data_IF_038086101093
#
_entry.id   IF_038086101093
#
_cell.length_a   1.000
_cell.length_b   1.000
_cell.length_c   1.000
_cell.angle_alpha   90.00
_cell.angle_beta   90.00
_cell.angle_gamma   90.00
#
_symmetry.space_group_name_H-M   'P 1'
#
loop_
_entity.id
_entity.type
_entity.pdbx_description
1 polymer ?
#
# COMPACT_ATOMS: atom_id res chain seq x y z
N UNK A 1 2.40 0.23 13.78
CA UNK A 1 2.03 0.41 12.69
C UNK A 1 2.68 -0.38 11.72
N UNK A 2 4.26 -0.58 11.62
CA UNK A 2 4.93 -1.60 10.93
C UNK A 2 4.29 -2.98 10.65
N UNK A 3 4.19 -3.53 12.46
CA UNK A 3 3.73 -5.05 12.79
C UNK A 3 2.41 -4.90 11.79
N UNK A 4 1.21 -4.02 11.96
CA UNK A 4 -0.09 -4.15 11.04
C UNK A 4 0.43 -4.31 9.50
N UNK A 5 1.26 -3.69 9.44
CA UNK A 5 1.73 -3.44 7.17
C UNK A 5 2.13 -4.66 7.36
N UNK A 6 3.16 -5.84 7.94
CA UNK A 6 3.69 -6.92 8.07
C UNK A 6 2.20 -7.82 7.29
N UNK A 7 1.61 -7.60 8.82
CA UNK A 7 0.24 -8.69 8.56
C UNK A 7 -0.20 -8.77 7.53
N UNK A 8 -0.67 -7.43 6.79
CA UNK A 8 -1.68 -7.28 6.12
C UNK A 8 -1.01 -8.24 4.83
N UNK A 9 0.73 -7.78 4.47
CA UNK A 9 1.26 -7.88 3.46
C UNK A 9 1.37 -9.46 3.74
N UNK A 10 1.51 -10.12 4.51
CA UNK A 10 1.35 -11.20 4.85
C UNK A 10 0.38 -12.26 4.43
N UNK A 11 -1.19 -11.74 4.96
CA UNK A 11 -2.47 -12.36 4.04
C UNK A 11 -2.70 -12.00 3.35
N UNK A 12 -2.20 -11.07 2.06
CA UNK A 12 -1.69 -11.28 0.50
C UNK A 12 -1.15 -11.61 0.06
N UNK A 13 0.00 -12.22 0.54
CA UNK A 13 0.76 -13.38 -0.38
C UNK A 13 0.09 -14.33 -0.64
N UNK A 14 -0.68 -14.80 0.94
CA UNK A 14 -1.19 -16.01 1.35
C UNK A 14 -2.14 -16.09 0.56
N UNK A 15 -2.98 -15.18 0.37
CA UNK A 15 -4.04 -15.40 -0.34
C UNK A 15 -3.86 -15.30 -1.95
N UNK A 16 -2.56 -14.65 -2.35
CA UNK A 16 -2.29 -14.60 -4.10
C UNK A 16 -1.27 -15.86 -4.16
N UNK A 17 -1.12 -16.94 -3.53
CA UNK A 17 -0.79 -18.23 -3.34
C UNK A 17 -1.41 -19.36 -3.62
N UNK A 18 -2.79 -19.11 -2.52
CA UNK A 18 -3.87 -19.62 -2.84
C UNK A 18 -5.23 -19.11 -4.26
N UNK A 19 -4.71 -18.55 -4.96
CA UNK A 19 -5.00 -17.89 -6.21
C UNK A 19 -6.33 -16.72 -5.67
N UNK A 20 -6.88 -16.33 -4.78
CA UNK A 20 -7.93 -15.26 -4.73
C UNK A 20 -6.94 -13.81 -4.16
N UNK A 21 -8.02 -13.35 -4.59
CA UNK A 21 -7.75 -11.90 -4.78
C UNK A 21 -8.09 -11.32 -3.68
N UNK A 22 -6.88 -10.44 -3.25
CA UNK A 22 -7.40 -9.22 -1.84
C UNK A 22 -8.35 -8.34 -2.32
N UNK A 23 -9.46 -8.01 -1.56
CA UNK A 23 -10.58 -7.64 -2.17
C UNK A 23 -10.51 -5.73 -2.06
N UNK A 24 -10.86 -5.05 -3.11
CA UNK A 24 -11.06 -3.57 -2.42
C UNK A 24 -11.24 -3.24 -1.24
N UNK A 25 -12.20 -3.70 -0.88
CA UNK A 25 -12.45 -3.38 0.67
C UNK A 25 -11.25 -3.86 1.62
N UNK A 26 -10.77 -4.87 1.83
CA UNK A 26 -9.58 -4.80 2.23
C UNK A 26 -8.38 -3.97 2.05
N UNK A 27 -8.08 -3.36 0.93
CA UNK A 27 -7.14 -2.45 0.78
C UNK A 27 -7.81 -0.98 1.42
N UNK A 28 -8.80 -0.99 1.25
CA UNK A 28 -9.48 0.60 1.84
C UNK A 28 -8.85 0.51 3.45
N UNK A 29 -9.61 -1.12 4.25
CA UNK A 29 -9.23 -0.89 5.64
C UNK A 29 -7.84 -1.24 6.37
N UNK A 30 -7.04 -1.34 5.12
CA UNK A 30 -5.70 -1.27 5.59
C UNK A 30 -4.87 -0.23 5.51
N UNK A 31 -5.40 0.89 4.32
CA UNK A 31 -5.15 1.70 4.47
C UNK A 31 -5.89 3.06 5.36
N UNK A 32 -7.06 2.61 5.76
CA UNK A 32 -7.94 3.58 7.05
C UNK A 32 -6.91 3.56 7.86
N UNK A 33 -6.80 2.15 8.62
CA UNK A 33 -5.94 1.88 9.60
C UNK A 33 -4.60 1.99 9.47
N UNK A 34 -3.68 2.47 8.60
CA UNK A 34 -2.26 3.00 8.99
C UNK A 34 -2.52 4.24 9.37
N UNK A 35 -3.40 4.83 8.72
CA UNK A 35 -4.15 6.53 8.72
C UNK A 35 -4.36 6.85 10.46
N UNK A 36 -5.13 5.74 11.18
CA UNK A 36 -5.14 5.90 12.27
C UNK A 36 -4.04 5.52 13.48
N UNK A 37 -3.22 4.86 13.29
CA UNK A 37 -1.86 4.24 13.37
C UNK A 37 -1.03 5.75 13.73
N UNK A 38 -0.93 6.36 12.24
CA UNK A 38 0.00 7.24 11.92
C UNK A 38 -0.63 8.59 12.94
N UNK A 39 -1.79 8.68 13.05
CA UNK A 39 -2.76 9.88 13.93
C UNK A 39 -2.14 9.68 15.29
N UNK A 40 -2.12 8.85 15.53
CA UNK A 40 -1.36 7.95 17.24
C UNK A 40 -0.11 8.70 17.39
N UNK A 41 0.84 8.90 16.23
CA UNK A 41 1.88 9.25 16.53
C UNK A 41 2.62 10.74 16.40
N UNK A 42 2.32 10.99 17.61
CA UNK A 42 2.32 12.50 17.81
C UNK A 42 4.03 13.35 18.80
N UNK A 43 4.89 12.26 19.14
CA UNK A 43 5.31 12.55 20.60
C UNK A 43 6.97 12.65 20.01
N UNK A 44 7.12 12.61 18.30
CA UNK A 44 7.98 12.99 17.54
C UNK A 44 7.81 13.38 16.06
N UNK A 45 8.41 15.00 16.09
CA UNK A 45 7.62 15.23 14.73
C UNK A 45 8.34 14.91 13.15
N UNK A 46 9.44 14.33 13.52
CA UNK A 46 9.84 13.52 12.10
C UNK A 46 9.26 12.16 12.06
N UNK A 47 9.20 11.56 12.98
CA UNK A 47 8.28 9.85 13.05
C UNK A 47 7.25 10.05 12.84
N UNK A 48 6.22 11.48 12.98
CA UNK A 48 4.68 11.95 13.10
C UNK A 48 4.62 11.80 11.18
N UNK A 49 5.56 12.67 10.96
CA UNK A 49 5.37 13.00 9.27
C UNK A 49 5.99 12.02 8.52
N UNK A 50 6.73 10.74 8.82
CA UNK A 50 7.39 9.94 8.09
C UNK A 50 5.35 8.83 8.14
N UNK A 51 5.01 8.72 9.07
CA UNK A 51 3.82 7.92 9.27
C UNK A 51 3.09 8.14 8.68
N UNK A 52 2.60 9.18 8.59
CA UNK A 52 1.92 10.50 7.30
C UNK A 52 2.16 10.25 6.08
N UNK A 53 3.36 10.27 5.74
CA UNK A 53 3.54 9.75 4.18
C UNK A 53 3.34 8.48 4.05
N UNK A 54 3.76 7.38 4.68
CA UNK A 54 3.45 5.84 4.98
C UNK A 54 2.14 5.72 4.58
N UNK A 55 0.81 6.11 5.35
CA UNK A 55 -0.28 6.39 5.94
C UNK A 55 -1.13 6.86 4.09
N UNK A 56 -0.44 8.06 3.31
CA UNK A 56 -0.96 8.45 2.45
C UNK A 56 -0.60 7.72 0.99
N UNK A 57 0.64 6.93 0.88
CA UNK A 57 1.26 6.09 0.00
C UNK A 57 0.08 4.79 0.20
N UNK A 58 -0.79 4.46 1.21
CA UNK A 58 -1.25 3.26 1.53
C UNK A 58 -2.98 3.41 0.60
N UNK A 59 -2.94 4.80 1.16
CA UNK A 59 -4.52 5.71 0.96
C UNK A 59 -4.45 5.50 -0.71
N UNK A 60 -3.30 6.09 -1.62
CA UNK A 60 -2.90 6.20 -3.32
C UNK A 60 -2.91 4.56 -3.53
N UNK A 61 -2.30 3.69 -2.81
CA UNK A 61 -2.31 2.35 -3.80
C UNK A 61 -3.77 1.44 -3.27
N UNK A 62 -4.64 1.92 -1.79
CA UNK A 62 -5.93 1.54 -1.70
C UNK A 62 -6.95 2.13 -3.53
N UNK A 63 -6.53 3.36 -3.74
CA UNK A 63 -7.50 4.19 -4.39
C UNK A 63 -7.21 3.78 -6.14
N UNK A 64 -5.73 3.31 -6.45
CA UNK A 64 -5.45 2.63 -7.76
C UNK A 64 -5.68 1.54 -7.95
N UNK A 65 -6.14 0.49 -7.09
CA UNK A 65 -6.53 -1.12 -6.99
C UNK A 65 -7.75 -1.28 -7.97
N UNK A 66 -9.12 -0.68 -7.99
CA UNK A 66 -10.23 -0.60 -8.92
C UNK A 66 -9.70 -0.21 -10.33
N UNK A 67 -9.06 0.94 -9.96
CA UNK A 67 -8.76 1.50 -11.37
C UNK A 67 -7.60 0.51 -12.22
N UNK A 68 -6.62 -0.10 -11.75
CA UNK A 68 -5.97 -1.20 -12.26
C UNK A 68 -6.73 -2.46 -12.72
N UNK A 69 -7.26 -3.03 -11.87
CA UNK A 69 -8.53 -4.28 -11.96
C UNK A 69 -9.12 -3.27 -13.47
N UNK A 70 -9.91 -2.72 -13.95
CA UNK A 70 -10.42 -2.14 -14.70
C UNK A 70 -10.00 -1.59 -16.02
N UNK A 71 -8.52 -1.36 -15.80
CA UNK A 71 -7.85 -1.23 -17.24
C UNK A 71 -6.91 -2.58 -17.39
N UNK A 72 -6.95 -3.90 -16.62
CA UNK A 72 -6.84 -5.41 -16.61
C UNK A 72 -7.84 -5.92 -17.35
N UNK A 73 -9.22 -5.60 -17.00
CA UNK A 73 -9.97 -6.47 -17.31
C UNK A 73 -10.24 -5.92 -18.83
N UNK A 74 -10.34 -4.36 -19.54
CA UNK A 74 -10.79 -3.84 -20.57
C UNK A 74 -9.50 -4.26 -21.96
N UNK A 75 -8.14 -4.49 -21.62
CA UNK A 75 -7.47 -5.05 -22.46
C UNK A 75 -7.27 -6.35 -22.91
N UNK A 76 -7.05 -5.76 -23.80
CA UNK A 76 -7.26 -6.71 -25.50
C UNK A 76 -5.91 -7.86 -24.93
N UNK A 77 -5.89 -9.16 -24.93
CA UNK A 77 -5.25 -10.68 -24.95
C UNK A 77 -3.45 -10.00 -25.61
N UNK A 78 -3.84 -9.52 -26.92
CA UNK A 78 -2.74 -9.19 -28.08
C UNK A 78 -2.46 -8.24 -27.61
N UNK A 79 -2.72 -7.00 -26.72
CA UNK A 79 -2.07 -5.42 -26.16
C UNK A 79 -0.78 -5.98 -25.39
N UNK A 80 0.50 -5.96 -26.05
CA UNK A 80 1.52 -6.34 -25.10
C UNK A 80 1.89 -5.16 -23.84
N UNK A 81 1.40 -4.04 -23.81
CA UNK A 81 1.67 -2.65 -23.62
C UNK A 81 0.75 -2.12 -21.88
N UNK A 82 1.61 -2.35 -21.11
CA UNK A 82 1.17 -2.49 -19.48
C UNK A 82 0.13 -1.33 -19.12
N UNK A 83 -1.01 -1.68 -18.57
CA UNK A 83 -1.68 -0.55 -18.03
C UNK A 83 -0.97 0.56 -17.59
N UNK A 84 -1.45 1.82 -17.81
CA UNK A 84 -0.83 2.78 -17.37
C UNK A 84 -0.56 2.66 -15.83
N UNK A 85 -1.94 2.38 -15.18
CA UNK A 85 -1.66 1.86 -13.62
C UNK A 85 -0.70 1.24 -13.35
N UNK A 86 -0.46 0.29 -13.85
CA UNK A 86 1.00 -0.30 -13.53
C UNK A 86 2.60 0.52 -13.56
N UNK A 87 2.49 1.70 -14.11
CA UNK A 87 3.62 2.31 -13.76
C UNK A 87 3.57 3.21 -12.41
N UNK A 88 2.16 3.39 -12.25
CA UNK A 88 1.86 4.01 -11.15
C UNK A 88 1.79 3.79 -9.99
N UNK A 89 1.19 2.52 -9.71
CA UNK A 89 1.29 1.46 -8.57
C UNK A 89 2.95 1.01 -8.38
N UNK A 90 3.97 0.77 -9.57
CA UNK A 90 5.43 0.67 -9.02
C UNK A 90 5.91 1.63 -8.45
N UNK A 91 5.78 2.91 -8.95
CA UNK A 91 6.10 4.30 -8.58
C UNK A 91 5.77 4.76 -6.62
N UNK A 92 4.81 4.23 -6.27
CA UNK A 92 3.76 4.60 -5.23
C UNK A 92 4.93 3.21 -4.38
N UNK A 93 4.77 1.98 -4.73
CA UNK A 93 5.46 0.87 -3.81
C UNK A 93 6.47 1.03 -3.91
N UNK A 94 7.16 1.31 -4.62
CA UNK A 94 8.68 1.96 -4.72
C UNK A 94 9.02 3.01 -3.24
N UNK A 95 8.14 3.86 -3.09
CA UNK A 95 8.08 4.90 -1.84
C UNK A 95 7.50 4.75 -1.04
N UNK A 96 6.35 3.73 -1.15
CA UNK A 96 6.27 3.12 0.09
C UNK A 96 7.24 2.00 0.90
N UNK A 97 8.09 0.96 0.21
CA UNK A 97 8.98 0.76 0.74
C UNK A 97 9.91 1.79 0.96
N UNK A 98 10.06 2.65 0.54
CA UNK A 98 11.28 3.38 1.52
C UNK A 98 10.79 4.19 1.91
N UNK A 99 9.72 4.76 2.50
CA UNK A 99 9.59 4.96 3.45
C UNK A 99 8.96 4.16 5.13
N UNK A 100 8.78 2.95 4.28
CA UNK A 100 8.52 2.17 5.70
C UNK A 100 9.92 1.40 5.91
N UNK A 101 11.16 1.62 5.53
CA UNK A 101 12.67 1.46 5.94
C UNK A 101 12.87 2.77 6.73
N UNK A 102 12.29 3.77 6.35
CA UNK A 102 12.91 5.03 7.03
C UNK A 102 12.04 4.91 8.42
N UNK A 103 10.64 4.99 8.72
CA UNK A 103 10.20 4.76 10.20
C UNK A 103 10.41 3.43 10.68
N UNK A 104 10.88 2.18 10.25
CA UNK A 104 11.56 1.31 11.08
C UNK A 104 12.68 1.76 11.71
N UNK A 105 13.93 2.28 10.89
CA UNK A 105 14.73 3.34 11.45
C UNK A 105 14.80 4.34 12.28
N UNK A 106 13.56 4.88 12.33
CA UNK A 106 13.27 6.13 13.07
C UNK A 106 12.61 5.37 14.26
N UNK A 107 12.21 4.13 14.59
CA UNK A 107 11.48 3.84 15.72
C UNK A 107 12.43 3.66 16.88
N UNK A 108 12.45 3.91 17.90
CA UNK A 108 13.28 3.55 18.97
C UNK A 108 13.26 2.16 19.43
N UNK A 109 14.27 1.16 19.58
CA UNK A 109 14.40 0.01 20.12
C UNK A 109 13.92 0.15 21.21
#
# INVERSE_FOLDING_TARGET
MIDYNNEFNEDVRERTDEQVETSVDDYKRWASRLQELADQIKDDAALAERADELADLAGQTSALIPRYRAESSAMSPLDPSPPASVSEYSRIGQKFQESLVELDHACPN
#
